data_IF_594256848810
#
_entry.id   IF_594256848810
#
_cell.length_a   1.000
_cell.length_b   1.000
_cell.length_c   1.000
_cell.angle_alpha   90.00
_cell.angle_beta   90.00
_cell.angle_gamma   90.00
#
_symmetry.space_group_name_H-M   'P 1'
#
loop_
_entity.id
_entity.type
_entity.pdbx_description
1 polymer ?
#
# COMPACT_ATOMS: atom_id res chain seq x y z
N UNK A 1 -7.79 1.68 -7.79
CA UNK A 1 -7.83 2.23 -6.16
C UNK A 1 -8.95 1.79 -5.31
N UNK A 2 -8.20 1.24 -4.14
CA UNK A 2 -9.02 -0.05 -3.56
C UNK A 2 -9.79 1.10 -2.26
N UNK A 3 -10.76 0.29 -2.50
CA UNK A 3 -12.41 0.97 -1.82
C UNK A 3 -11.62 0.34 -0.19
N UNK A 4 -12.25 1.02 0.85
CA UNK A 4 -11.85 0.94 2.14
C UNK A 4 -12.76 -0.25 2.53
N UNK A 5 -14.25 -0.18 2.25
CA UNK A 5 -14.91 -1.22 2.44
C UNK A 5 -14.46 -2.81 1.84
N UNK A 6 -14.06 -2.87 0.76
CA UNK A 6 -13.57 -4.14 0.33
C UNK A 6 -11.98 -4.69 1.10
N UNK A 7 -11.41 -3.63 1.15
CA UNK A 7 -10.41 -4.47 2.45
C UNK A 7 -11.11 -4.69 3.89
N UNK A 8 -11.59 -3.81 4.24
CA UNK A 8 -11.84 -4.32 5.60
C UNK A 8 -13.02 -5.44 5.72
N UNK A 9 -13.59 -5.77 4.72
CA UNK A 9 -14.25 -6.92 4.43
C UNK A 9 -13.51 -8.63 4.49
N UNK A 10 -12.28 -8.25 3.72
CA UNK A 10 -11.08 -9.11 3.64
C UNK A 10 -10.70 -9.03 4.87
N UNK A 11 -10.41 -7.95 6.00
CA UNK A 11 -9.96 -8.67 6.95
C UNK A 11 -10.95 -9.52 7.82
N UNK A 12 -12.58 -9.45 7.21
CA UNK A 12 -13.26 -9.34 8.50
C UNK A 12 -13.32 -11.21 8.49
N UNK A 13 -13.06 -11.13 6.91
CA UNK A 13 -12.77 -13.05 6.41
C UNK A 13 -11.31 -13.93 6.86
N UNK A 14 -10.77 -12.71 6.94
CA UNK A 14 -9.27 -13.32 7.76
C UNK A 14 -9.12 -13.81 8.88
N UNK A 15 -9.97 -12.73 9.80
CA UNK A 15 -10.36 -13.04 11.16
C UNK A 15 -11.11 -14.24 11.21
N UNK A 16 -12.03 -14.19 10.69
CA UNK A 16 -13.19 -15.65 10.92
C UNK A 16 -12.38 -16.53 10.77
N UNK A 17 -11.69 -17.27 9.65
CA UNK A 17 -10.70 -17.86 9.38
C UNK A 17 -9.36 -18.42 10.42
N UNK A 18 -8.81 -17.17 10.53
CA UNK A 18 -7.76 -17.40 11.65
C UNK A 18 -8.19 -17.59 13.16
N UNK A 19 -9.64 -17.51 13.85
CA UNK A 19 -10.07 -17.89 14.72
C UNK A 19 -10.38 -19.20 14.67
N UNK A 20 -10.64 -19.58 13.68
CA UNK A 20 -10.81 -21.20 13.58
C UNK A 20 -8.90 -22.25 13.36
N UNK A 21 -8.49 -21.50 13.43
CA UNK A 21 -7.11 -21.49 12.62
C UNK A 21 -7.14 -22.40 11.76
N UNK A 22 -7.81 -22.29 11.01
CA UNK A 22 -7.87 -22.78 9.67
C UNK A 22 -6.40 -22.34 9.06
N UNK A 23 -6.29 -23.68 7.57
CA UNK A 23 -4.93 -23.23 6.89
C UNK A 23 -5.02 -22.09 6.60
N UNK A 24 -3.77 -21.56 6.03
CA UNK A 24 -3.38 -20.29 5.31
C UNK A 24 -4.14 -20.03 3.98
N UNK A 25 -5.10 -19.26 3.71
CA UNK A 25 -6.14 -19.50 2.12
C UNK A 25 -4.67 -19.25 1.25
N UNK A 26 -4.84 -19.75 -0.23
CA UNK A 26 -3.95 -19.28 -1.09
C UNK A 26 -4.20 -18.08 -1.99
N UNK A 27 -3.52 -17.21 -2.87
CA UNK A 27 -3.43 -16.35 -3.53
C UNK A 27 -3.40 -14.88 -2.51
N UNK A 28 -3.34 -15.02 -1.41
CA UNK A 28 -3.29 -13.73 -0.81
C UNK A 28 -1.85 -13.26 -0.90
N UNK A 29 -2.13 -12.00 -1.09
CA UNK A 29 -1.05 -10.88 -0.87
C UNK A 29 0.06 -10.84 0.21
N UNK A 30 1.17 -10.03 0.46
CA UNK A 30 2.01 -10.42 1.63
C UNK A 30 1.26 -9.51 2.91
N UNK A 31 0.31 -8.57 2.72
CA UNK A 31 -0.19 -8.01 3.81
C UNK A 31 -1.06 -9.12 4.28
N UNK A 32 -2.04 -10.15 3.75
CA UNK A 32 -3.18 -10.11 3.85
C UNK A 32 -2.31 -11.28 4.67
N UNK A 33 -1.38 -12.18 4.09
CA UNK A 33 -0.63 -13.52 5.07
C UNK A 33 -0.42 -12.85 6.40
N UNK A 34 0.45 -11.78 6.68
CA UNK A 34 0.85 -11.45 7.64
C UNK A 34 -0.21 -11.08 8.24
N UNK A 35 -1.44 -10.13 8.12
CA UNK A 35 -2.81 -10.19 8.85
C UNK A 35 -3.15 -11.50 9.44
N UNK A 36 -3.33 -12.61 8.89
CA UNK A 36 -4.01 -13.47 8.84
C UNK A 36 -2.67 -14.39 9.77
N UNK A 37 -1.20 -14.61 9.52
CA UNK A 37 -0.30 -15.37 10.93
C UNK A 37 0.07 -14.49 12.20
N UNK A 38 -0.82 -12.97 11.93
CA UNK A 38 -0.57 -12.31 13.39
C UNK A 38 -2.08 -12.61 14.13
N UNK A 39 -2.78 -12.75 13.32
CA UNK A 39 -4.46 -12.87 14.26
C UNK A 39 -4.28 -14.77 14.65
N UNK A 40 -4.02 -15.74 14.17
CA UNK A 40 -3.54 -16.59 14.67
C UNK A 40 -2.88 -17.08 15.91
N UNK A 41 -2.07 -16.40 16.10
CA UNK A 41 -0.92 -15.85 16.79
C UNK A 41 -1.99 -15.16 18.25
N UNK A 42 -2.12 -14.20 18.23
CA UNK A 42 -3.45 -13.54 19.13
C UNK A 42 -4.35 -14.67 19.73
N UNK A 43 -4.96 -15.53 18.91
CA UNK A 43 -5.82 -16.42 19.13
C UNK A 43 -5.57 -17.77 19.64
N UNK A 44 -4.13 -18.36 19.30
CA UNK A 44 -3.38 -19.10 20.28
C UNK A 44 -3.30 -18.65 21.73
N UNK A 45 -2.73 -17.57 21.56
CA UNK A 45 -2.01 -16.96 23.16
C UNK A 45 -3.05 -16.79 23.89
N UNK A 46 -4.74 -16.36 23.70
CA UNK A 46 -5.73 -15.85 24.19
C UNK A 46 -5.95 -17.13 24.88
N UNK A 47 -6.19 -18.01 23.71
CA UNK A 47 -6.88 -19.68 24.11
C UNK A 47 -5.75 -20.40 24.86
N UNK A 48 -4.23 -20.36 25.34
CA UNK A 48 -3.32 -20.19 26.16
C UNK A 48 -3.59 -20.19 27.75
N UNK A 49 -4.30 -18.70 27.66
CA UNK A 49 -4.52 -17.98 28.80
C UNK A 49 -3.09 -17.05 28.86
N UNK A 50 -2.10 -16.96 27.72
CA UNK A 50 -0.99 -15.90 28.03
C UNK A 50 -1.69 -14.14 28.15
N UNK A 51 -2.50 -13.98 27.56
CA UNK A 51 -3.04 -12.71 27.25
C UNK A 51 -4.60 -12.79 27.86
N UNK A 52 -4.85 -11.78 28.10
CA UNK A 52 -6.45 -11.35 28.20
C UNK A 52 -7.37 -10.96 27.25
N UNK A 53 -8.69 -10.67 27.61
CA UNK A 53 -9.52 -10.48 26.66
C UNK A 53 -8.96 -9.11 26.08
N UNK A 54 -9.02 -8.29 26.98
CA UNK A 54 -8.70 -6.69 26.85
C UNK A 54 -7.69 -6.98 25.25
N UNK A 55 -6.21 -7.15 25.88
CA UNK A 55 -4.98 -7.07 25.07
C UNK A 55 -5.51 -7.90 23.92
N UNK A 56 -6.39 -8.99 23.67
CA UNK A 56 -6.33 -9.76 22.87
C UNK A 56 -7.24 -9.12 21.72
N UNK A 57 -8.29 -7.63 22.09
CA UNK A 57 -8.57 -7.22 20.98
C UNK A 57 -7.93 -5.84 20.87
N UNK A 58 -7.03 -4.96 21.36
CA UNK A 58 -5.81 -4.49 21.36
C UNK A 58 -5.29 -4.73 20.35
N UNK A 59 -4.82 -5.53 20.48
CA UNK A 59 -3.69 -6.13 19.37
C UNK A 59 -4.15 -6.38 17.96
N UNK A 60 -5.60 -7.16 17.83
CA UNK A 60 -6.49 -7.68 17.21
C UNK A 60 -6.79 -6.14 16.19
N UNK A 61 -6.95 -5.07 16.90
CA UNK A 61 -7.24 -3.47 16.29
C UNK A 61 -6.00 -3.62 15.59
N UNK A 62 -4.94 -3.51 15.96
CA UNK A 62 -3.22 -2.68 15.94
C UNK A 62 -3.49 -3.54 14.58
N UNK A 63 -3.45 -4.75 14.65
CA UNK A 63 -3.24 -6.19 13.35
C UNK A 63 -4.12 -5.31 12.06
N UNK A 64 -5.89 -4.93 12.27
CA UNK A 64 -6.51 -4.80 11.23
C UNK A 64 -5.84 -2.51 10.84
N UNK A 65 -5.42 -2.12 11.82
CA UNK A 65 -5.05 -0.57 10.88
C UNK A 65 -3.67 -0.81 10.59
N UNK A 66 -2.66 -1.98 10.77
CA UNK A 66 -1.34 -2.14 10.35
C UNK A 66 -1.60 -2.95 8.58
N UNK A 67 -2.63 -3.41 8.66
CA UNK A 67 -3.01 -4.41 7.38
C UNK A 67 -3.65 -3.50 6.31
N UNK A 68 -4.68 -2.49 6.43
CA UNK A 68 -5.45 -1.41 5.98
C UNK A 68 -4.43 -0.55 5.36
N UNK A 69 -3.16 -0.49 6.25
CA UNK A 69 -2.21 0.46 6.07
C UNK A 69 -1.10 0.00 4.26
N UNK A 70 -0.78 -1.13 5.02
CA UNK A 70 -0.06 -2.13 4.17
C UNK A 70 -1.00 -2.01 2.66
N UNK A 71 -1.87 -2.88 2.83
CA UNK A 71 -3.00 -2.43 1.48
C UNK A 71 -3.08 -1.33 0.73
N UNK A 72 -3.57 -0.64 1.65
CA UNK A 72 -3.01 0.70 0.63
C UNK A 72 -1.45 1.18 -0.04
N UNK A 73 -0.82 1.09 0.88
CA UNK A 73 0.51 1.50 0.08
C UNK A 73 0.83 0.65 -0.67
N UNK A 74 0.11 -0.61 -1.10
CA UNK A 74 0.63 -1.57 -2.10
C UNK A 74 -0.35 -0.84 -3.08
N UNK A 75 -1.20 -0.71 -2.92
CA UNK A 75 -2.52 -0.45 -4.00
C UNK A 75 -1.79 0.95 -4.66
N UNK A 76 -1.31 1.68 -4.09
CA UNK A 76 -0.52 3.27 -4.74
C UNK A 76 0.75 3.05 -5.15
N UNK A 77 1.59 1.75 -4.51
CA UNK A 77 2.19 1.55 -5.49
C UNK A 77 2.51 1.06 -7.14
N UNK A 78 1.81 0.27 -7.05
CA UNK A 78 1.23 -0.11 -8.09
C UNK A 78 -0.10 1.08 -8.99
N UNK A 79 -0.49 1.52 -8.20
CA UNK A 79 -1.14 2.49 -9.24
C UNK A 79 0.61 3.63 -9.64
N UNK A 80 1.08 4.01 -9.09
CA UNK A 80 2.34 4.90 -9.22
C UNK A 80 3.08 4.27 -10.47
N UNK A 81 3.28 3.02 -10.32
CA UNK A 81 3.86 1.93 -11.15
C UNK A 81 3.68 1.77 -12.48
N UNK A 82 1.96 2.12 -12.82
CA UNK A 82 1.15 2.34 -14.51
C UNK A 82 1.59 3.73 -14.58
N UNK A 83 1.38 4.49 -13.57
CA UNK A 83 1.21 5.96 -13.85
C UNK A 83 2.84 6.28 -14.45
N UNK A 84 4.00 5.44 -13.55
CA UNK A 84 5.39 6.15 -14.47
C UNK A 84 5.77 5.70 -15.19
N UNK A 85 4.84 4.55 -15.59
CA UNK A 85 5.16 3.78 -17.31
C UNK A 85 5.09 4.58 -18.44
N UNK A 86 3.66 5.11 -18.05
CA UNK A 86 3.21 5.95 -19.45
C UNK A 86 3.76 7.44 -19.04
N UNK A 87 4.64 7.78 -17.68
CA UNK A 87 4.63 9.25 -17.58
C UNK A 87 5.80 9.35 -18.23
N UNK A 88 7.12 7.99 -18.00
CA UNK A 88 8.15 7.86 -18.48
C UNK A 88 8.38 7.78 -20.57
N UNK A 89 7.40 6.95 -20.62
CA UNK A 89 6.91 7.65 -22.15
C UNK A 89 6.69 8.14 -22.87
N UNK A 90 6.24 9.22 -22.36
CA UNK A 90 5.84 10.92 -22.20
C UNK A 90 6.80 11.98 -22.59
N UNK A 91 7.42 11.46 -21.79
CA UNK A 91 8.38 12.06 -20.84
C UNK A 91 9.86 12.15 -22.25
N UNK A 92 10.02 11.10 -22.36
CA UNK A 92 11.10 10.84 -23.51
C UNK A 92 10.50 11.54 -24.73
N UNK A 93 9.12 10.86 -25.74
CA UNK A 93 8.68 11.81 -26.45
C UNK A 93 9.24 13.21 -26.26
N UNK A 94 9.09 13.94 -25.32
CA UNK A 94 9.34 15.41 -24.90
C UNK A 94 10.58 15.68 -25.32
N UNK A 95 11.10 15.25 -24.61
CA UNK A 95 12.82 15.18 -24.74
C UNK A 95 13.58 14.91 -25.86
N UNK A 96 12.71 13.63 -26.57
CA UNK A 96 13.44 13.73 -28.02
C UNK A 96 12.74 14.50 -29.08
N UNK A 97 11.78 14.52 -29.48
CA UNK A 97 11.06 15.34 -30.16
C UNK A 97 10.70 16.53 -30.17
N UNK A 98 10.17 16.48 -28.77
CA UNK A 98 9.96 18.17 -28.27
C UNK A 98 9.82 19.48 -28.71
N UNK A 99 9.65 20.20 -28.70
CA UNK A 99 10.05 21.77 -28.51
C UNK A 99 10.66 22.24 -27.39
N UNK A 100 11.50 22.97 -27.29
CA UNK A 100 12.09 23.82 -26.00
C UNK A 100 11.46 24.34 -24.71
N UNK A 101 9.78 24.34 -25.15
CA UNK A 101 9.02 25.31 -24.54
C UNK A 101 8.30 23.86 -23.85
N UNK A 102 8.21 22.53 -24.72
CA UNK A 102 7.52 21.35 -23.73
C UNK A 102 8.53 20.76 -23.00
N UNK A 103 10.06 20.71 -23.27
CA UNK A 103 10.96 20.10 -22.59
C UNK A 103 11.34 21.30 -20.90
N UNK A 104 11.12 22.15 -21.50
CA UNK A 104 10.82 23.22 -20.18
C UNK A 104 9.97 23.16 -19.50
N UNK A 105 9.05 22.65 -19.79
CA UNK A 105 7.36 22.45 -18.75
C UNK A 105 7.56 21.65 -18.69
N UNK A 106 8.15 20.33 -19.32
CA UNK A 106 7.91 19.16 -18.55
C UNK A 106 8.76 19.31 -17.51
N UNK A 107 10.43 19.65 -17.69
CA UNK A 107 11.23 19.90 -16.39
C UNK A 107 10.70 20.20 -15.02
N UNK A 108 10.03 21.87 -15.20
CA UNK A 108 9.38 22.25 -14.19
C UNK A 108 8.28 21.41 -13.64
N UNK A 109 7.31 20.85 -14.37
CA UNK A 109 6.41 20.11 -14.10
C UNK A 109 6.82 18.44 -12.96
N UNK A 110 8.07 18.03 -13.39
CA UNK A 110 8.83 17.35 -12.65
C UNK A 110 9.71 17.59 -11.38
N UNK A 111 9.38 18.71 -11.32
CA UNK A 111 10.87 19.04 -10.42
C UNK A 111 11.87 19.23 -10.92
N UNK A 112 12.48 19.13 -11.75
CA UNK A 112 13.90 18.92 -12.46
C UNK A 112 14.17 20.32 -13.10
N UNK A 113 13.21 21.51 -12.99
CA UNK A 113 13.66 22.61 -14.05
C UNK A 113 14.38 23.20 -12.21
N UNK A 114 15.51 23.19 -12.34
CA UNK A 114 16.35 24.21 -11.49
C UNK A 114 15.80 25.77 -11.84
N UNK A 115 15.63 26.07 -10.62
CA UNK A 115 15.85 27.75 -10.52
C UNK A 115 16.65 28.29 -11.23
N UNK A 116 16.49 28.25 -13.02
CA UNK A 116 17.58 29.28 -13.75
C UNK A 116 16.10 30.76 -14.21
N UNK A 117 15.48 30.66 -12.77
CA UNK A 117 14.59 32.53 -12.99
C UNK A 117 15.70 33.30 -12.16
N UNK A 118 16.77 33.03 -11.60
CA UNK A 118 17.56 33.85 -10.99
C UNK A 118 19.25 34.15 -11.09
N UNK A 119 19.14 33.38 -12.41
CA UNK A 119 21.14 33.84 -13.02
C UNK A 119 20.54 34.33 -14.25
N UNK A 120 20.54 35.57 -14.18
CA UNK A 120 20.96 36.48 -15.84
C UNK A 120 20.11 37.93 -15.90
N UNK A 121 21.74 38.83 -15.07
CA UNK A 121 22.20 40.45 -15.46
C UNK A 121 20.67 40.99 -15.95
#
# INVERSE_FOLDING_TARGET
MLVKAEVVKKADELNRIAAKLLPLPEGLTQAEQLLYKSLCIVYREFRAGQIDKKQALDEKKELYRAYINGAYALDLWQTYGEYAKVFQKCQYEIHHDGCEVCKRLNDILCGMGRGKANETH
#
